data_IF_075205062529
#
_entry.id   IF_075205062529
#
_cell.length_a   1.000
_cell.length_b   1.000
_cell.length_c   1.000
_cell.angle_alpha   90.00
_cell.angle_beta   90.00
_cell.angle_gamma   90.00
#
_symmetry.space_group_name_H-M   'P 1'
#
loop_
_entity.id
_entity.type
_entity.pdbx_description
1 polymer ?
#
# COMPACT_ATOMS: atom_id res chain seq x y z
N UNK A 1 15.32 -10.64 -15.36
CA UNK A 1 13.93 -10.17 -14.02
C UNK A 1 15.10 -10.25 -12.59
N UNK A 2 14.76 -9.23 -12.28
CA UNK A 2 15.23 -8.66 -11.28
C UNK A 2 14.12 -9.29 -9.63
N UNK A 3 13.10 -9.73 -10.14
CA UNK A 3 11.77 -10.31 -9.66
C UNK A 3 10.77 -9.07 -9.01
N UNK A 4 10.69 -7.77 -9.74
CA UNK A 4 10.04 -6.78 -9.44
C UNK A 4 8.72 -7.11 -10.12
N UNK A 5 7.91 -6.57 -9.29
CA UNK A 5 5.86 -6.47 -9.85
C UNK A 5 5.60 -5.02 -9.43
N UNK A 6 4.66 -5.46 -10.14
CA UNK A 6 3.71 -3.58 -10.35
C UNK A 6 2.63 -4.34 -9.65
N UNK A 7 2.12 -3.69 -8.41
CA UNK A 7 0.62 -4.08 -7.97
C UNK A 7 0.08 -2.94 -8.24
N UNK A 8 -1.15 -3.14 -8.78
CA UNK A 8 -2.48 -2.07 -8.78
C UNK A 8 -3.79 -2.36 -8.33
N UNK A 9 -3.99 -1.53 -6.87
CA UNK A 9 -5.31 -2.34 -6.69
C UNK A 9 -6.08 -1.64 -7.23
N UNK A 10 -7.60 -1.87 -6.76
CA UNK A 10 -8.86 -1.26 -7.09
C UNK A 10 -8.96 -0.22 -6.49
N UNK A 11 -9.88 0.88 -7.38
CA UNK A 11 -9.37 2.52 -6.83
C UNK A 11 -10.43 2.82 -5.22
N UNK A 12 -9.68 3.08 -4.83
CA UNK A 12 -10.45 3.08 -3.28
C UNK A 12 -10.15 2.05 -1.94
N UNK A 13 -9.41 1.21 -2.73
CA UNK A 13 -9.27 -0.27 -1.81
C UNK A 13 -7.95 0.10 -0.61
N UNK A 14 -8.37 -0.20 0.67
CA UNK A 14 -7.63 -0.33 1.79
C UNK A 14 -7.84 -1.55 2.17
N UNK A 15 -6.60 -1.83 2.97
CA UNK A 15 -7.01 -2.99 3.47
C UNK A 15 -5.37 -4.01 3.46
N UNK A 16 -5.34 -5.34 3.64
CA UNK A 16 -4.70 -6.42 4.01
C UNK A 16 -4.80 -6.75 1.96
N UNK A 17 -3.86 -7.10 1.92
CA UNK A 17 -3.83 -8.01 1.16
C UNK A 17 -2.31 -9.43 0.48
N UNK A 18 -2.81 -10.16 -0.23
CA UNK A 18 -1.47 -11.32 -0.33
C UNK A 18 -1.56 -12.31 -1.44
N UNK A 19 -0.33 -12.75 -0.91
CA UNK A 19 -0.35 -13.20 -2.63
C UNK A 19 0.93 -14.44 -2.39
N UNK A 20 0.89 -15.19 -2.86
CA UNK A 20 1.75 -16.70 -2.88
C UNK A 20 2.90 -15.90 -3.63
N UNK A 21 4.72 -17.06 -3.72
CA UNK A 21 5.58 -16.62 -5.01
C UNK A 21 6.42 -17.83 -4.65
N UNK A 22 6.62 -18.25 -5.44
CA UNK A 22 8.29 -19.03 -5.59
C UNK A 22 8.89 -19.18 -6.45
N UNK A 23 10.42 -18.90 -5.96
CA UNK A 23 11.06 -18.78 -7.11
C UNK A 23 11.54 -20.10 -8.21
N UNK A 24 12.54 -19.90 -9.18
CA UNK A 24 12.64 -21.21 -9.92
C UNK A 24 13.98 -20.77 -10.75
N UNK A 25 15.02 -21.40 -10.52
CA UNK A 25 16.31 -21.34 -10.86
C UNK A 25 16.54 -22.26 -12.58
N UNK A 26 15.54 -22.65 -12.78
CA UNK A 26 16.01 -24.05 -14.45
C UNK A 26 15.64 -24.75 -13.95
N UNK A 27 16.08 -25.50 -12.44
CA UNK A 27 15.44 -27.01 -12.28
C UNK A 27 14.76 -27.41 -11.38
N UNK A 28 15.01 -26.20 -10.30
CA UNK A 28 14.17 -26.37 -9.03
C UNK A 28 13.04 -25.24 -8.44
N UNK A 29 12.30 -25.29 -7.75
CA UNK A 29 11.21 -24.75 -7.32
C UNK A 29 11.81 -24.27 -5.60
N UNK A 30 11.67 -22.70 -5.54
CA UNK A 30 11.84 -22.80 -4.02
C UNK A 30 10.79 -23.47 -3.37
N UNK A 31 10.87 -23.16 -1.90
CA UNK A 31 9.23 -23.17 -0.67
C UNK A 31 8.58 -21.75 -1.35
N UNK A 32 7.60 -21.87 -0.85
CA UNK A 32 6.44 -21.18 -1.12
C UNK A 32 6.51 -20.25 0.12
N UNK A 33 6.28 -18.75 -0.27
CA UNK A 33 6.35 -18.00 0.67
C UNK A 33 5.02 -16.81 0.30
N UNK A 34 4.21 -16.49 1.37
CA UNK A 34 3.59 -15.39 1.65
C UNK A 34 3.84 -14.56 1.56
N UNK A 35 3.32 -12.96 0.71
CA UNK A 35 3.52 -11.80 0.82
C UNK A 35 2.37 -11.48 0.94
N UNK A 36 2.24 -10.40 2.36
CA UNK A 36 1.19 -9.69 2.51
C UNK A 36 1.60 -7.75 2.36
N UNK A 37 0.75 -7.82 1.61
CA UNK A 37 0.79 -5.76 1.71
C UNK A 37 -0.69 -5.54 2.30
N UNK A 38 0.29 -4.11 3.31
CA UNK A 38 -1.08 -3.29 3.87
C UNK A 38 -0.92 -1.96 3.06
N UNK A 39 -2.43 -2.17 2.52
CA UNK A 39 -2.64 -0.37 1.91
C UNK A 39 -3.36 0.33 2.69
N UNK A 40 -2.77 1.54 3.12
CA UNK A 40 -3.36 2.34 3.59
C UNK A 40 -3.52 3.79 3.35
N UNK A 41 -4.57 4.28 3.70
CA UNK A 41 -5.25 5.83 3.32
C UNK A 41 -4.34 6.69 3.61
N UNK A 42 -3.97 7.12 2.42
CA UNK A 42 -3.61 8.60 3.15
C UNK A 42 -3.95 9.59 3.79
N UNK A 43 -3.21 9.40 4.90
CA UNK A 43 -3.59 10.72 6.23
C UNK A 43 -4.32 11.90 5.50
N UNK A 44 -5.09 12.48 5.65
CA UNK A 44 -5.89 13.75 4.94
C UNK A 44 -5.55 14.63 6.30
N UNK A 45 -3.96 14.73 6.47
CA UNK A 45 -3.65 16.59 6.73
C UNK A 45 -4.32 17.79 6.55
N UNK A 46 -5.51 17.83 6.45
CA UNK A 46 -6.21 19.17 6.30
C UNK A 46 -6.18 20.11 7.87
N UNK A 47 -5.48 20.71 7.50
CA UNK A 47 -5.19 21.76 8.24
C UNK A 47 -6.34 22.60 8.50
N UNK A 48 -6.76 22.22 9.56
CA UNK A 48 -8.14 22.59 10.01
C UNK A 48 -7.98 23.21 11.34
N UNK A 49 -6.86 24.29 11.12
CA UNK A 49 -6.23 25.38 12.59
C UNK A 49 -8.07 26.20 12.40
N UNK A 50 -8.45 26.28 13.51
CA UNK A 50 -9.38 27.15 13.47
C UNK A 50 -9.17 28.31 12.79
N UNK A 51 -9.77 28.91 11.85
CA UNK A 51 -9.86 30.25 11.61
C UNK A 51 -10.46 31.01 12.77
N UNK A 52 -9.84 31.64 13.81
CA UNK A 52 -10.36 32.97 14.60
C UNK A 52 -10.62 33.84 13.73
N UNK A 53 -11.68 33.85 13.27
CA UNK A 53 -11.83 35.05 12.80
C UNK A 53 -11.72 35.81 13.81
N UNK A 54 -10.58 36.86 14.12
CA UNK A 54 -11.42 37.87 15.41
C UNK A 54 -12.30 38.87 14.97
N UNK A 55 -12.92 39.08 15.62
CA UNK A 55 -13.95 40.32 15.15
C UNK A 55 -13.08 41.30 15.24
N UNK A 56 -13.19 42.50 14.50
CA UNK A 56 -12.85 43.71 13.89
C UNK A 56 -13.00 43.89 12.68
N UNK A 57 -13.94 44.81 12.31
CA UNK A 57 -14.34 46.12 13.05
C UNK A 57 -15.79 46.47 12.58
#
# INVERSE_FOLDING_TARGET
>A
ADGSFIYIPNAGFYGEDTFTYKAFDGEYYSEEVTVTLIIVKKPIWKLYFPIIVPGGI
#
